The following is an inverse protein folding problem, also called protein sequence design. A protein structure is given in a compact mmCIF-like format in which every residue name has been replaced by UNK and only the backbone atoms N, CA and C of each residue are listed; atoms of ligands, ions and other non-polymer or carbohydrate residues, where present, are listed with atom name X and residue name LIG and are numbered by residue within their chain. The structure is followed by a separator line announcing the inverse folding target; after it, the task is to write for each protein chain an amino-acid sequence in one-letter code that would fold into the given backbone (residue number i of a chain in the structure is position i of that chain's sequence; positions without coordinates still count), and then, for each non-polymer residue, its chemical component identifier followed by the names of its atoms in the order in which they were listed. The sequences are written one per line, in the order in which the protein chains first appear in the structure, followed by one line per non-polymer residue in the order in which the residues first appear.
data_IF_091918432037
#
_entry.id   IF_091918432037
#
_cell.length_a   1.000
_cell.length_b   1.000
_cell.length_c   1.000
_cell.angle_alpha   90.00
_cell.angle_beta   90.00
_cell.angle_gamma   90.00
#
_symmetry.space_group_name_H-M   'P 1'
#
loop_
_entity.id
_entity.type
_entity.pdbx_description
1 polymer ?
#
# COMPACT_ATOMS: atom_id res chain seq x y z
N UNK A 1 -2.26 -13.18 -14.16
CA UNK A 1 -0.67 -12.70 -14.46
C UNK A 1 0.12 -13.34 -13.10
N UNK A 2 1.09 -14.27 -13.39
CA UNK A 2 1.78 -14.96 -12.66
C UNK A 2 2.96 -14.08 -11.95
N UNK A 3 3.36 -13.73 -10.75
CA UNK A 3 3.93 -12.64 -10.51
C UNK A 3 5.16 -13.65 -9.57
N UNK A 4 6.59 -13.27 -10.27
CA UNK A 4 7.58 -14.13 -10.01
C UNK A 4 8.05 -14.25 -8.20
N UNK A 5 8.36 -15.29 -7.98
CA UNK A 5 8.16 -15.73 -6.48
C UNK A 5 9.33 -15.13 -5.63
N UNK A 6 10.44 -15.11 -6.13
CA UNK A 6 11.55 -14.25 -5.78
C UNK A 6 11.11 -13.14 -5.33
N UNK A 7 10.18 -12.26 -6.33
CA UNK A 7 10.13 -10.59 -5.80
C UNK A 7 9.19 -10.66 -4.85
N UNK A 8 7.62 -11.75 -5.08
CA UNK A 8 6.96 -11.79 -4.00
C UNK A 8 7.88 -11.92 -2.53
N UNK A 9 8.67 -12.89 -1.76
CA UNK A 9 8.86 -13.22 -1.13
C UNK A 9 10.13 -11.72 -0.54
N UNK A 10 10.82 -10.96 -1.54
CA UNK A 10 11.68 -9.68 -1.12
C UNK A 10 11.14 -9.02 -0.53
N UNK A 11 9.27 -8.99 -1.25
CA UNK A 11 8.67 -7.65 -1.26
C UNK A 11 7.89 -7.85 0.33
N UNK A 12 7.87 -9.33 0.77
CA UNK A 12 7.27 -9.52 2.18
C UNK A 12 6.87 -8.36 3.16
N UNK A 13 8.63 -8.06 3.58
CA UNK A 13 8.57 -7.14 4.27
C UNK A 13 7.61 -5.78 4.28
N UNK A 14 7.56 -4.98 3.18
CA UNK A 14 6.87 -3.88 2.28
C UNK A 14 5.66 -4.28 2.62
N UNK A 15 4.99 -5.38 1.85
CA UNK A 15 3.38 -5.52 1.65
C UNK A 15 2.89 -6.33 3.30
N UNK A 16 3.69 -6.67 4.05
CA UNK A 16 2.74 -7.29 5.43
C UNK A 16 2.79 -5.94 6.69
N UNK A 17 4.22 -5.59 6.14
CA UNK A 17 4.51 -4.33 7.63
C UNK A 17 4.40 -3.04 7.26
N UNK A 18 4.69 -3.06 6.13
CA UNK A 18 4.46 -1.37 5.29
C UNK A 18 5.81 -0.68 5.89
N UNK A 19 7.06 -1.94 5.87
CA UNK A 19 8.22 -1.49 6.12
C UNK A 19 8.88 -0.26 5.06
N UNK A 20 8.93 0.65 5.38
CA UNK A 20 10.27 1.88 4.36
C UNK A 20 11.12 2.02 4.55
N UNK A 21 11.61 2.99 4.15
CA UNK A 21 13.02 3.77 4.81
C UNK A 21 13.18 5.21 5.13
N UNK A 22 13.47 5.54 6.22
CA UNK A 22 13.60 6.76 6.73
C UNK A 22 15.30 7.74 6.25
N UNK A 23 15.58 8.44 5.58
CA UNK A 23 16.93 9.02 5.68
C UNK A 23 17.19 9.59 6.75
N UNK A 24 18.51 9.26 7.62
CA UNK A 24 18.57 9.67 9.03
C UNK A 24 19.26 11.34 8.71
N UNK A 25 20.09 11.66 7.38
CA UNK A 25 20.46 12.50 7.21
C UNK A 25 19.68 13.79 7.09
N UNK A 26 18.07 13.60 6.03
CA UNK A 26 17.16 14.50 6.21
C UNK A 26 16.01 14.48 6.45
N UNK A 27 16.32 13.70 7.28
CA UNK A 27 14.04 13.04 7.85
C UNK A 27 13.70 12.56 7.35
N UNK A 28 13.74 12.07 6.07
CA UNK A 28 12.78 12.52 4.61
C UNK A 28 12.61 10.73 4.97
N UNK A 29 10.91 10.38 4.68
CA UNK A 29 10.73 8.61 4.50
C UNK A 29 10.26 8.77 2.95
N UNK A 30 10.62 7.58 2.75
CA UNK A 30 10.06 6.59 1.65
C UNK A 30 9.28 5.70 1.72
N UNK A 31 8.32 5.30 1.12
CA UNK A 31 8.04 3.73 0.84
C UNK A 31 7.87 4.27 -1.04
N UNK A 32 7.99 3.00 -1.74
CA UNK A 32 8.39 1.33 -1.02
C UNK A 32 9.89 1.77 -0.58
N UNK A 33 10.50 0.69 0.26
CA UNK A 33 12.41 0.96 0.78
C UNK A 33 13.02 1.57 -0.63
N UNK A 34 13.82 2.77 -0.47
CA UNK A 34 14.83 2.69 -1.43
C UNK A 34 16.15 2.42 -0.68
N UNK A 35 17.13 2.06 -1.81
CA UNK A 35 18.77 1.44 -1.23
C UNK A 35 19.44 2.89 -1.18
N UNK A 36 18.60 4.43 -2.00
CA UNK A 36 19.21 5.42 -2.43
C UNK A 36 18.58 6.87 -1.79
N UNK A 37 18.77 8.13 -1.14
CA UNK A 37 18.09 9.10 -0.73
C UNK A 37 17.85 10.01 -2.13
N UNK A 38 17.03 9.89 -2.92
CA UNK A 38 17.23 10.69 -4.00
C UNK A 38 17.13 12.67 -3.68
N UNK A 39 17.25 13.26 -2.00
CA UNK A 39 17.47 14.23 -1.99
C UNK A 39 18.86 14.70 -1.53
N UNK A 40 19.72 13.01 -0.41
CA UNK A 40 21.34 13.55 -0.42
C UNK A 40 21.93 12.47 -1.18
N UNK A 41 21.32 11.79 -1.94
CA UNK A 41 22.10 10.98 -2.95
C UNK A 41 23.16 9.78 -1.80
N UNK A 42 24.57 9.51 -2.19
CA UNK A 42 25.25 9.09 -1.80
C UNK A 42 25.32 9.25 -0.23
N UNK A 43 25.23 10.52 0.10
CA UNK A 43 25.35 11.00 1.42
C UNK A 43 24.67 10.44 2.47
N UNK A 44 22.84 9.99 1.93
CA UNK A 44 21.92 9.70 2.36
C UNK A 44 22.07 8.48 3.13
N UNK A 45 22.11 8.05 4.51
CA UNK A 45 21.92 7.24 5.62
C UNK A 45 20.80 6.48 5.72
N UNK A 46 20.26 5.62 4.98
CA UNK A 46 18.77 5.16 5.50
C UNK A 46 18.89 4.74 6.24
N UNK A 47 17.87 4.13 7.04
CA UNK A 47 17.41 3.03 8.22
C UNK A 47 15.92 2.19 7.40
N UNK A 48 15.58 1.54 7.92
CA UNK A 48 14.43 0.37 7.64
C UNK A 48 13.47 1.10 8.71
N UNK A 49 11.99 1.91 8.42
CA UNK A 49 11.08 2.38 9.69
C UNK A 49 9.99 1.60 9.24
N UNK A 50 8.84 1.03 9.85
CA UNK A 50 7.32 0.37 10.03
C UNK A 50 6.79 2.08 9.78
N UNK A 51 5.56 1.78 8.99
CA UNK A 51 4.90 2.88 9.20
C UNK A 51 3.51 2.31 10.04
N UNK A 52 3.09 3.51 10.53
CA UNK A 52 1.76 2.91 11.89
C UNK A 52 0.59 1.86 10.43
N UNK A 53 0.92 2.48 9.32
CA UNK A 53 -0.64 2.09 8.67
C UNK A 53 -1.44 2.62 8.35
N UNK A 54 -1.54 4.01 9.14
CA UNK A 54 -2.54 5.11 9.71
C UNK A 54 -1.93 6.16 8.67
N UNK A 55 -3.63 6.71 7.95
CA UNK A 55 -3.16 7.88 6.84
C UNK A 55 -5.11 8.03 6.63
N UNK A 56 -5.02 9.22 5.42
CA UNK A 56 -5.94 9.28 4.84
C UNK A 56 -6.02 9.41 3.28
N UNK A 57 -7.12 9.29 2.55
CA UNK A 57 -7.67 9.10 1.53
C UNK A 57 -7.02 10.09 0.88
N UNK A 58 -6.27 10.25 -0.27
CA UNK A 58 -5.71 11.57 -0.85
C UNK A 58 -6.20 11.79 -2.29
N UNK A 59 -6.85 10.76 -2.59
CA UNK A 59 -7.64 10.91 -4.15
C UNK A 59 -7.86 9.09 -4.27
N UNK A 60 -9.08 9.26 -4.84
CA UNK A 60 -9.89 7.50 -5.08
C UNK A 60 -10.46 7.84 -6.70
N UNK A 61 -10.64 6.36 -6.92
CA UNK A 61 -11.61 6.42 -7.80
C UNK A 61 -12.15 4.64 -8.15
N UNK A 62 -13.25 4.57 -8.14
CA UNK A 62 -14.10 3.23 -8.71
C UNK A 62 -13.38 2.52 -9.80
N UNK A 63 -13.14 1.39 -9.67
CA UNK A 63 -13.25 0.67 -11.26
C UNK A 63 -14.04 -0.43 -11.59
N UNK A 64 -14.96 -0.17 -12.19
CA UNK A 64 -16.04 -1.03 -12.98
C UNK A 64 -15.35 -2.15 -14.07
N UNK A 65 -14.61 -1.84 -14.52
CA UNK A 65 -13.83 -2.42 -15.66
C UNK A 65 -12.34 -2.93 -15.22
N UNK A 66 -11.76 -4.08 -14.83
CA UNK A 66 -10.78 -4.19 -14.35
C UNK A 66 -10.05 -4.97 -15.03
N UNK A 67 -8.56 -4.90 -14.72
CA UNK A 67 -7.83 -6.40 -15.29
C UNK A 67 -8.10 -7.57 -15.16
N UNK A 68 -7.48 -8.46 -16.01
CA UNK A 68 -7.69 -9.65 -15.70
C UNK A 68 -7.01 -10.35 -14.67
N UNK A 69 -8.16 -10.85 -13.68
CA UNK A 69 -8.43 -11.38 -12.32
C UNK A 69 -8.44 -10.47 -11.20
N UNK A 70 -9.26 -9.60 -11.31
CA UNK A 70 -10.15 -8.72 -10.28
C UNK A 70 -11.02 -8.63 -10.99
N UNK A 71 -11.94 -9.58 -11.34
CA UNK A 71 -13.30 -9.50 -12.23
C UNK A 71 -14.15 -9.66 -10.79
N UNK A 72 -14.21 -10.79 -9.73
CA UNK A 72 -14.51 -10.91 -8.47
C UNK A 72 -14.74 -9.55 -7.69
N UNK A 73 -13.97 -8.64 -7.72
CA UNK A 73 -13.81 -7.32 -7.32
C UNK A 73 -14.71 -6.36 -7.61
N UNK A 74 -15.42 -6.83 -8.22
CA UNK A 74 -15.74 -5.45 -9.18
C UNK A 74 -17.13 -5.25 -8.62
N UNK A 75 -17.96 -4.12 -8.19
CA UNK A 75 -17.21 -2.43 -7.75
C UNK A 75 -16.02 -3.08 -6.77
N UNK A 76 -14.76 -2.05 -7.06
CA UNK A 76 -13.83 -1.91 -5.93
C UNK A 76 -12.96 -0.53 -6.04
N UNK A 77 -13.21 0.25 -5.15
CA UNK A 77 -12.15 1.17 -4.73
C UNK A 77 -10.81 1.31 -4.76
N UNK A 78 -9.87 2.34 -5.55
CA UNK A 78 -8.76 2.16 -5.76
C UNK A 78 -8.12 3.23 -5.08
N UNK A 79 -7.78 3.97 -4.56
CA UNK A 79 -6.67 5.16 -3.64
C UNK A 79 -5.86 5.27 -3.76
N UNK A 80 -5.42 6.30 -3.64
CA UNK A 80 -4.13 7.11 -3.16
C UNK A 80 -4.10 7.29 -1.52
N UNK A 81 -3.29 6.83 -0.75
CA UNK A 81 -3.63 7.01 0.90
C UNK A 81 -2.01 7.32 1.11
N UNK A 82 -2.48 8.80 1.54
CA UNK A 82 -1.58 9.20 2.42
C UNK A 82 -1.29 9.01 3.87
N UNK A 83 -0.15 8.37 4.69
CA UNK A 83 -0.03 8.05 5.84
C UNK A 83 0.30 9.23 6.57
N UNK A 84 0.25 8.87 7.75
CA UNK A 84 0.78 9.92 8.39
C UNK A 84 2.54 10.02 9.09
N UNK A 85 2.51 9.42 8.24
CA UNK A 85 4.41 9.85 8.10
C UNK A 85 4.63 10.38 6.69
N UNK A 86 3.97 11.01 6.19
CA UNK A 86 3.83 11.93 4.65
C UNK A 86 4.23 11.19 3.64
N UNK A 87 4.35 9.94 3.52
CA UNK A 87 4.44 9.07 2.19
C UNK A 87 3.26 8.60 1.55
N UNK A 88 2.88 8.29 0.46
CA UNK A 88 1.82 7.85 -0.38
C UNK A 88 2.00 6.62 -0.75
N UNK A 89 1.00 5.88 -1.11
CA UNK A 89 1.00 4.33 -1.64
C UNK A 89 -0.42 4.29 -2.17
N UNK A 90 -0.62 3.57 -3.05
CA UNK A 90 -1.61 3.01 -3.78
C UNK A 90 -1.89 1.85 -3.35
N UNK A 91 -3.51 1.64 -2.73
CA UNK A 91 -4.15 0.27 -2.22
C UNK A 91 -5.50 0.83 -2.48
N UNK A 92 -6.20 -0.50 -2.41
CA UNK A 92 -7.89 -0.81 -2.39
C UNK A 92 -8.33 -0.49 -0.62
N UNK A 93 -9.90 0.43 -0.64
CA UNK A 93 -10.37 0.49 -0.33
C UNK A 93 -11.08 -0.52 0.11
N UNK A 94 -11.38 -1.35 1.23
CA UNK A 94 -12.40 -2.42 1.39
C UNK A 94 -13.10 -2.05 2.77
N UNK A 95 -13.96 -3.25 2.75
CA UNK A 95 -15.11 -3.21 3.93
C UNK A 95 -15.66 -1.61 4.36
N UNK A 96 -16.26 -1.23 2.96
CA UNK A 96 -16.80 0.36 3.15
C UNK A 96 -17.60 0.05 1.47
N UNK A 97 -19.04 0.33 1.71
CA UNK A 97 -19.36 1.55 -0.06
C UNK A 97 -18.89 2.64 -0.40
N UNK A 98 -18.82 2.49 -1.80
CA UNK A 98 -18.12 3.85 -3.00
C UNK A 98 -18.63 4.66 -2.11
N UNK A 99 -19.71 5.28 -1.82
CA UNK A 99 -20.27 6.16 -1.19
C UNK A 99 -19.77 7.20 0.23
N UNK A 100 -19.10 5.61 1.25
CA UNK A 100 -18.70 6.43 2.09
C UNK A 100 -17.43 6.55 2.13
N UNK A 101 -16.76 6.53 1.13
CA UNK A 101 -15.47 7.20 0.48
C UNK A 101 -15.30 8.38 0.50
N UNK A 102 -14.25 9.54 0.63
CA UNK A 102 -13.91 11.09 0.40
C UNK A 102 -13.10 11.14 0.65
N UNK A 103 -12.37 12.24 -0.12
CA UNK A 103 -11.35 12.30 0.03
C UNK A 103 -10.92 13.27 1.79
N UNK A 104 -9.40 12.77 1.87
CA UNK A 104 -9.71 13.56 3.39
C UNK A 104 -10.18 12.15 4.79
N UNK A 105 -10.95 11.22 4.25
CA UNK A 105 -11.50 9.91 5.08
C UNK A 105 -10.54 9.23 5.78
N UNK A 106 -10.45 9.21 6.91
CA UNK A 106 -9.06 8.30 7.61
C UNK A 106 -9.53 6.98 7.25
N UNK A 107 -8.23 6.24 7.65
CA UNK A 107 -7.83 4.90 6.80
C UNK A 107 -6.56 4.24 7.70
N UNK A 108 -7.31 3.05 7.79
CA UNK A 108 -5.95 1.94 8.36
C UNK A 108 -5.74 0.84 7.55
N UNK A 109 -4.10 0.47 8.28
CA UNK A 109 -4.25 -0.64 7.01
C UNK A 109 -4.85 -1.66 7.71
N UNK A 110 -4.93 -2.84 6.80
CA UNK A 110 -5.74 -4.33 6.88
C UNK A 110 -5.10 -5.34 5.76
N UNK A 111 -4.55 -6.70 6.76
CA UNK A 111 -3.69 -7.70 5.85
C UNK A 111 -4.97 -7.92 4.72
N UNK A 112 -4.54 -8.74 4.13
CA UNK A 112 -5.67 -9.21 2.71
C UNK A 112 -4.66 -9.75 1.81
N UNK A 113 -5.26 -10.54 1.14
CA UNK A 113 -4.95 -11.23 -0.23
C UNK A 113 -5.16 -9.93 -1.33
N UNK A 114 -3.82 -9.98 -1.76
CA UNK A 114 -3.99 -8.71 -3.05
C UNK A 114 -4.19 -9.53 -4.39
N UNK A 115 -4.12 -10.65 -4.62
CA UNK A 115 -3.50 -11.25 -5.92
C UNK A 115 -3.60 -12.80 -5.58
N UNK A 116 -4.20 -13.75 -6.77
CA UNK A 116 -3.88 -15.27 -6.78
C UNK A 116 -3.31 -15.81 -8.09
N UNK A 117 -2.32 -16.33 -7.91
CA UNK A 117 -1.64 -17.15 -8.76
C UNK A 117 -2.74 -18.27 -9.61
N UNK A 118 -2.14 -18.43 -10.37
CA UNK A 118 -3.25 -20.26 -11.17
C UNK A 118 -3.63 -21.00 -9.49
N UNK A 119 -4.54 -21.72 -10.10
CA UNK A 119 -4.64 -22.76 -8.15
C UNK A 119 -3.73 -23.57 -7.80
N UNK A 120 -2.34 -23.78 -8.20
CA UNK A 120 -1.57 -24.22 -7.81
C UNK A 120 -0.61 -23.23 -7.86
N UNK A 121 -1.02 -22.20 -7.96
CA UNK A 121 0.28 -20.61 -7.36
C UNK A 121 0.20 -20.37 -6.15
N UNK A 122 1.18 -19.60 -5.86
CA UNK A 122 1.13 -18.36 -4.23
C UNK A 122 0.00 -17.52 -4.33
N UNK A 123 -0.41 -17.53 -3.33
CA UNK A 123 -1.35 -16.64 -2.78
C UNK A 123 -0.83 -15.48 -2.08
N UNK A 124 -0.95 -13.68 -2.64
CA UNK A 124 -0.24 -13.08 -2.70
C UNK A 124 -0.87 -12.42 -1.62
N UNK A 125 -0.01 -12.02 -0.22
CA UNK A 125 -0.82 -11.05 0.79
C UNK A 125 0.19 -9.80 1.04
N UNK A 126 -0.93 -8.91 1.57
CA UNK A 126 0.08 -7.60 1.66
C UNK A 126 -1.08 -6.56 1.84
N UNK A 127 -1.07 -5.66 2.22
CA UNK A 127 -2.24 -3.73 2.50
C UNK A 127 -3.33 -4.22 1.70
N UNK A 128 -4.77 -4.04 2.47
CA UNK A 128 -5.27 -3.11 1.88
C UNK A 128 -5.72 -2.02 2.83
N UNK A 129 -6.64 -1.16 2.69
CA UNK A 129 -6.82 0.02 3.11
C UNK A 129 -8.44 -0.60 4.17
N UNK A 130 -9.08 0.09 4.78
CA UNK A 130 -10.58 -0.12 5.36
C UNK A 130 -10.85 1.28 6.20
N UNK A 131 -11.88 2.34 5.93
CA UNK A 131 -11.99 3.09 6.69
C UNK A 131 -11.98 2.88 7.96
N UNK A 132 -11.48 3.98 9.10
CA UNK A 132 -10.96 3.75 10.29
C UNK A 132 -12.26 4.50 11.02
N UNK A 133 -13.40 3.52 11.72
CA UNK A 133 -14.28 4.19 12.74
C UNK A 133 -13.98 5.70 13.57
N UNK A 134 -14.32 6.79 13.00
CA UNK A 134 -14.43 8.09 14.03
C UNK A 134 -14.34 7.56 15.23
N UNK A 135 -13.78 7.84 16.43
CA UNK A 135 -13.47 7.91 18.17
C UNK A 135 -13.59 8.90 18.00
#
# INVERSE_FOLDING_TARGET
MKESIPLTWRRIPERYRILGTKCETCGTNYFPKRLVCPKCRRKGKLSEVRFSGKGSVYSFTEISAPPEGFEDQVPYVLAIIELDEGVRLTSQIVDSHKDDVKIGSRVEQVFRVIQRDDPEGVVHYGFKFRLSESS
#
